data_IF_072082179329
#
_entry.id   IF_072082179329
#
_cell.length_a   1.000
_cell.length_b   1.000
_cell.length_c   1.000
_cell.angle_alpha   90.00
_cell.angle_beta   90.00
_cell.angle_gamma   90.00
#
_symmetry.space_group_name_H-M   'P 1'
#
loop_
_entity.id
_entity.type
_entity.pdbx_description
1 polymer ?
#
# COMPACT_ATOMS: atom_id res chain seq x y z
N UNK A 1 -28.62 30.58 7.57
CA UNK A 1 -28.70 29.71 6.06
C UNK A 1 -28.50 30.11 4.88
N UNK A 2 -29.28 31.76 4.77
CA UNK A 2 -29.46 32.25 4.03
C UNK A 2 -27.73 33.32 3.35
N UNK A 3 -26.73 32.73 4.44
CA UNK A 3 -25.56 33.70 4.01
C UNK A 3 -24.65 32.45 3.43
N UNK A 4 -24.89 31.08 4.08
CA UNK A 4 -24.07 29.85 3.12
C UNK A 4 -24.83 29.57 1.86
N UNK A 5 -26.13 30.24 0.99
CA UNK A 5 -26.24 30.37 -0.07
C UNK A 5 -25.72 31.10 -0.88
N UNK A 6 -25.75 32.45 -0.21
CA UNK A 6 -24.82 33.01 -0.79
C UNK A 6 -23.72 33.44 -1.72
N UNK A 7 -23.02 32.79 -0.61
CA UNK A 7 -21.60 32.47 -0.78
C UNK A 7 -21.54 31.33 -2.01
N UNK A 8 -22.40 30.20 -1.85
CA UNK A 8 -22.51 29.13 -2.79
C UNK A 8 -23.03 29.82 -4.47
N UNK A 9 -23.75 31.10 -4.03
CA UNK A 9 -24.31 31.59 -5.28
C UNK A 9 -23.15 32.72 -6.01
N UNK A 10 -22.30 33.13 -5.23
CA UNK A 10 -20.85 33.67 -5.58
C UNK A 10 -20.17 32.81 -6.24
N UNK A 11 -19.93 31.52 -5.72
CA UNK A 11 -19.08 30.53 -6.67
C UNK A 11 -19.40 30.58 -8.56
N UNK A 12 -19.29 31.51 -9.01
CA UNK A 12 -19.25 31.49 -10.84
C UNK A 12 -18.94 30.68 -10.88
N UNK A 13 -18.59 29.40 -11.47
CA UNK A 13 -18.55 28.38 -11.96
C UNK A 13 -17.55 29.39 -13.04
N UNK A 14 -15.88 29.11 -12.75
CA UNK A 14 -15.53 30.03 -13.93
C UNK A 14 -15.67 29.42 -15.42
N UNK A 15 -15.45 30.31 -16.08
CA UNK A 15 -15.31 29.77 -17.85
C UNK A 15 -14.38 29.05 -18.22
N UNK A 16 -13.68 29.06 -17.56
CA UNK A 16 -12.31 27.61 -17.39
C UNK A 16 -13.21 26.14 -16.39
N UNK A 17 -13.75 26.45 -15.70
CA UNK A 17 -14.06 25.15 -14.91
C UNK A 17 -15.75 24.60 -16.19
N UNK A 18 -16.24 25.31 -16.90
CA UNK A 18 -17.15 24.77 -17.75
C UNK A 18 -16.92 24.06 -18.60
N UNK A 19 -15.52 25.26 -19.31
CA UNK A 19 -14.83 24.45 -20.20
C UNK A 19 -14.56 22.65 -19.92
N UNK A 20 -13.93 22.47 -18.60
CA UNK A 20 -13.20 21.18 -18.42
C UNK A 20 -14.53 20.36 -18.60
N UNK A 21 -15.38 20.49 -17.63
CA UNK A 21 -16.45 20.13 -17.58
C UNK A 21 -16.94 19.94 -18.88
N UNK A 22 -17.19 20.39 -19.93
CA UNK A 22 -18.11 19.92 -21.16
C UNK A 22 -16.79 18.79 -21.94
N UNK A 23 -15.77 19.80 -21.66
CA UNK A 23 -14.86 18.09 -22.48
C UNK A 23 -14.64 16.79 -21.59
N UNK A 24 -14.96 16.92 -20.39
CA UNK A 24 -15.74 15.60 -19.98
C UNK A 24 -16.84 15.12 -20.22
N UNK A 25 -17.43 15.84 -20.52
CA UNK A 25 -18.78 15.36 -21.50
C UNK A 25 -18.74 14.77 -22.94
N UNK A 26 -18.24 15.20 -23.22
CA UNK A 26 -17.11 14.76 -24.88
C UNK A 26 -16.67 13.18 -24.87
N UNK A 27 -15.99 13.28 -23.54
CA UNK A 27 -15.39 11.72 -23.36
C UNK A 27 -16.33 10.86 -23.46
N UNK A 28 -17.35 11.35 -22.05
CA UNK A 28 -18.27 10.45 -21.87
C UNK A 28 -19.15 10.11 -23.26
N UNK A 29 -19.66 11.10 -23.75
CA UNK A 29 -20.37 11.09 -25.16
C UNK A 29 -19.51 9.78 -26.21
N UNK A 30 -18.59 10.04 -26.50
CA UNK A 30 -17.58 9.01 -27.05
C UNK A 30 -17.85 7.96 -27.01
N UNK A 31 -17.37 7.41 -25.15
CA UNK A 31 -17.24 6.36 -25.00
C UNK A 31 -18.92 5.16 -24.98
N UNK A 32 -19.96 6.02 -24.56
CA UNK A 32 -20.78 5.70 -24.98
C UNK A 32 -21.54 5.10 -26.58
N UNK A 33 -20.74 5.75 -27.39
CA UNK A 33 -21.00 5.58 -28.81
C UNK A 33 -20.08 4.16 -29.25
N UNK A 34 -18.80 4.25 -28.56
CA UNK A 34 -17.66 3.38 -28.71
C UNK A 34 -18.15 2.06 -28.40
N UNK A 35 -18.93 1.83 -27.18
CA UNK A 35 -19.42 0.87 -26.04
C UNK A 35 -20.88 0.37 -26.67
N UNK A 36 -21.45 1.44 -27.18
CA UNK A 36 -22.88 1.04 -27.82
C UNK A 36 -23.70 0.89 -26.95
N UNK A 37 -23.57 1.16 -25.53
CA UNK A 37 -24.18 1.51 -24.45
C UNK A 37 -23.77 2.40 -23.70
N UNK A 38 -24.54 3.03 -22.70
CA UNK A 38 -23.99 3.93 -21.53
C UNK A 38 -24.15 3.39 -20.59
N UNK A 39 -22.68 3.80 -20.32
CA UNK A 39 -22.15 3.16 -18.71
C UNK A 39 -22.72 3.57 -17.35
N UNK A 40 -23.02 2.28 -16.61
CA UNK A 40 -23.84 2.34 -15.33
C UNK A 40 -24.16 4.06 -14.72
N UNK A 41 -25.04 4.18 -14.14
CA UNK A 41 -25.43 5.39 -13.60
C UNK A 41 -23.77 5.34 -12.32
N UNK A 42 -24.04 4.13 -11.15
CA UNK A 42 -22.59 4.32 -10.48
C UNK A 42 -21.33 4.34 -11.44
N UNK A 43 -21.08 4.15 -12.23
CA UNK A 43 -19.64 4.02 -13.28
C UNK A 43 -19.49 5.15 -13.22
N UNK A 44 -20.87 6.07 -13.85
CA UNK A 44 -20.81 7.53 -14.21
C UNK A 44 -20.18 8.65 -12.58
N UNK A 45 -20.84 7.98 -11.82
CA UNK A 45 -21.01 8.92 -10.75
C UNK A 45 -19.64 8.88 -9.82
N UNK A 46 -19.00 7.60 -9.81
CA UNK A 46 -17.64 7.10 -9.64
C UNK A 46 -16.44 7.90 -10.47
N UNK A 47 -16.52 8.23 -11.82
CA UNK A 47 -15.36 8.30 -12.34
C UNK A 47 -15.62 10.01 -12.95
N UNK A 48 -16.73 10.81 -12.83
CA UNK A 48 -16.97 11.60 -12.69
C UNK A 48 -16.72 12.35 -11.15
N UNK A 49 -16.58 11.57 -10.22
CA UNK A 49 -16.10 12.30 -8.89
C UNK A 49 -14.58 12.53 -8.57
N UNK A 50 -13.92 11.04 -9.23
CA UNK A 50 -12.53 10.76 -9.69
C UNK A 50 -12.18 11.99 -10.75
N UNK A 51 -12.93 12.69 -11.72
CA UNK A 51 -12.60 13.60 -12.98
C UNK A 51 -12.75 14.94 -12.33
N UNK A 52 -12.97 15.39 -11.00
CA UNK A 52 -13.33 16.69 -10.24
C UNK A 52 -11.76 16.52 -9.43
N UNK A 53 -11.72 17.87 -8.67
CA UNK A 53 -12.81 18.76 -9.02
C UNK A 53 -12.60 19.56 -10.10
N UNK A 54 -13.87 20.24 -10.90
CA UNK A 54 -14.01 20.57 -12.33
C UNK A 54 -13.41 21.84 -12.11
N UNK A 55 -12.55 22.47 -11.62
CA UNK A 55 -11.45 23.86 -11.82
C UNK A 55 -10.25 23.70 -12.71
N UNK A 56 -9.40 24.62 -12.58
CA UNK A 56 -8.06 24.77 -12.98
C UNK A 56 -7.72 24.52 -12.44
N UNK A 57 -6.10 23.77 -12.96
CA UNK A 57 -4.80 24.19 -11.96
C UNK A 57 -5.02 23.24 -11.38
N UNK A 58 -4.20 22.71 -10.60
CA UNK A 58 -3.70 21.70 -9.88
C UNK A 58 -3.22 20.40 -9.32
N UNK A 59 -2.95 19.00 -8.90
CA UNK A 59 -2.91 18.04 -10.03
C UNK A 59 -3.76 17.48 -10.30
N UNK A 60 -3.32 17.10 -11.54
CA UNK A 60 -3.97 15.43 -12.44
C UNK A 60 -3.16 14.21 -12.57
N UNK A 61 -3.85 13.41 -12.01
CA UNK A 61 -3.09 12.20 -12.34
C UNK A 61 -3.97 11.61 -13.74
N UNK A 62 -3.16 10.86 -14.44
CA UNK A 62 -3.59 9.92 -15.51
C UNK A 62 -3.23 8.39 -15.33
N UNK A 63 -4.14 8.00 -15.68
CA UNK A 63 -4.21 6.31 -15.32
C UNK A 63 -4.57 5.99 -16.88
N UNK A 64 -4.01 4.82 -17.21
CA UNK A 64 -4.52 3.89 -18.03
C UNK A 64 -6.08 3.71 -18.52
N UNK A 65 -6.64 2.86 -17.86
CA UNK A 65 -7.63 2.74 -18.01
C UNK A 65 -8.99 1.69 -16.22
N UNK A 66 -10.41 2.06 -16.38
CA UNK A 66 -10.27 1.53 -15.27
C UNK A 66 -10.32 -0.23 -15.39
N UNK A 67 -10.60 -0.78 -13.82
CA UNK A 67 -10.23 -2.32 -13.90
C UNK A 67 -12.07 -2.48 -14.58
N UNK A 68 -11.82 -3.57 -14.79
CA UNK A 68 -13.22 -4.46 -15.31
C UNK A 68 -13.99 -4.52 -14.18
N UNK A 69 -13.15 -5.04 -12.85
CA UNK A 69 -14.62 -6.42 -11.60
C UNK A 69 -14.22 -4.58 -10.72
N UNK A 70 -14.16 -3.14 -11.08
CA UNK A 70 -14.58 -1.73 -9.85
C UNK A 70 -15.55 -2.54 -9.14
N UNK A 71 -15.85 -2.21 -8.15
CA UNK A 71 -16.66 -2.35 -7.80
C UNK A 71 -17.81 -0.79 -7.62
N UNK A 72 -18.54 -0.37 -8.60
CA UNK A 72 -18.59 0.54 -9.06
C UNK A 72 -19.83 1.61 -8.26
N UNK A 73 -20.86 0.26 -7.30
CA UNK A 73 -21.95 0.59 -6.57
C UNK A 73 -21.46 1.23 -5.26
N UNK A 74 -20.28 0.65 -5.06
CA UNK A 74 -19.26 1.13 -3.67
C UNK A 74 -19.12 2.59 -3.73
N UNK A 75 -18.86 3.17 -4.82
CA UNK A 75 -18.89 4.55 -4.80
C UNK A 75 -17.01 4.92 -5.29
N UNK A 76 -16.64 6.45 -5.13
CA UNK A 76 -14.98 6.39 -4.82
C UNK A 76 -14.45 6.17 -3.81
N UNK A 77 -15.29 5.58 -2.79
CA UNK A 77 -14.52 4.83 -1.67
C UNK A 77 -14.29 3.27 -1.76
N UNK A 78 -15.07 2.54 -2.84
CA UNK A 78 -14.48 1.29 -3.48
C UNK A 78 -13.14 0.62 -2.71
N UNK A 79 -13.27 -0.66 -1.80
CA UNK A 79 -12.38 -1.21 -2.21
C UNK A 79 -10.92 -1.66 -3.27
N UNK A 80 -10.71 -0.45 -4.05
CA UNK A 80 -9.89 -0.66 -5.01
C UNK A 80 -8.53 -0.37 -4.77
N UNK A 81 -7.41 -1.73 -4.66
CA UNK A 81 -6.26 -1.53 -3.76
C UNK A 81 -5.80 -0.45 -4.73
N UNK A 82 -5.42 -0.25 -5.99
CA UNK A 82 -4.72 1.12 -6.91
C UNK A 82 -5.09 2.44 -6.51
N UNK A 83 -6.61 2.42 -6.04
CA UNK A 83 -6.67 3.75 -6.03
C UNK A 83 -6.51 4.37 -4.07
N UNK A 84 -7.11 3.41 -3.52
CA UNK A 84 -7.01 3.29 -2.08
C UNK A 84 -5.03 3.38 -1.96
N UNK A 85 -4.30 3.15 -2.67
CA UNK A 85 -2.78 3.15 -2.36
C UNK A 85 -2.38 4.40 -3.03
N UNK A 86 -3.18 5.45 -4.15
CA UNK A 86 -3.15 6.42 -4.20
C UNK A 86 -3.63 7.58 -3.61
N UNK A 87 -4.69 7.43 -3.16
CA UNK A 87 -4.67 8.20 -1.79
C UNK A 87 -4.02 7.96 -0.81
N UNK A 88 -3.52 7.10 -0.38
CA UNK A 88 -2.69 6.63 0.58
C UNK A 88 -1.32 8.08 0.36
N UNK A 89 -1.04 7.47 -1.06
CA UNK A 89 0.36 8.43 -0.83
C UNK A 89 0.47 9.41 -1.15
N UNK A 90 -1.18 10.15 -1.87
CA UNK A 90 -0.92 11.55 -1.65
C UNK A 90 -1.23 12.01 -0.41
N UNK A 91 -2.34 11.44 0.22
CA UNK A 91 -2.19 12.09 1.57
C UNK A 91 -0.89 12.03 2.20
N UNK A 92 -0.58 10.88 2.33
CA UNK A 92 1.12 11.08 3.19
C UNK A 92 2.05 11.86 3.15
N UNK A 93 2.53 11.75 1.10
CA UNK A 93 3.10 12.76 0.73
C UNK A 93 2.48 14.56 0.87
N UNK A 94 1.69 15.01 0.86
CA UNK A 94 0.70 16.32 1.12
C UNK A 94 1.16 16.82 2.50
N UNK A 95 1.06 15.84 3.28
CA UNK A 95 0.41 15.87 4.63
C UNK A 95 -0.49 15.99 5.01
N UNK A 96 -1.44 15.67 4.50
CA UNK A 96 -3.09 15.35 4.59
C UNK A 96 -3.43 16.58 3.98
N UNK A 97 -2.99 17.47 3.58
CA UNK A 97 -3.61 18.44 2.79
C UNK A 97 -4.11 18.30 1.38
N UNK A 98 -4.29 17.10 0.56
CA UNK A 98 -5.01 16.45 -0.56
C UNK A 98 -5.63 15.48 -0.46
N UNK A 99 -6.59 15.20 -1.30
CA UNK A 99 -7.21 14.00 -1.28
C UNK A 99 -7.58 13.48 -2.49
N UNK A 100 -7.73 12.43 -3.26
CA UNK A 100 -8.07 12.30 -4.68
C UNK A 100 -9.59 12.36 -4.95
N UNK A 101 -10.95 12.59 -4.43
CA UNK A 101 -11.84 13.01 -4.62
C UNK A 101 -11.98 14.48 -4.04
N UNK A 102 -11.52 15.03 -3.54
CA UNK A 102 -11.65 16.90 -3.25
C UNK A 102 -10.36 18.24 -4.20
N UNK A 103 -9.56 17.37 -3.94
CA UNK A 103 -8.34 18.10 -4.56
C UNK A 103 -7.40 17.89 -5.98
N UNK A 104 -7.51 16.40 -6.20
CA UNK A 104 -6.74 16.44 -7.39
C UNK A 104 -7.91 15.30 -8.40
N UNK A 105 -7.38 15.64 -9.45
CA UNK A 105 -8.21 14.98 -10.29
C UNK A 105 -7.78 14.01 -10.67
N UNK A 106 -8.59 13.03 -11.52
CA UNK A 106 -7.63 11.49 -12.08
C UNK A 106 -8.63 11.19 -13.22
N UNK A 107 -8.07 11.26 -14.20
CA UNK A 107 -8.23 10.89 -15.82
C UNK A 107 -7.68 8.96 -15.91
N UNK A 108 -8.60 8.48 -16.46
CA UNK A 108 -7.85 7.51 -17.30
C UNK A 108 -7.86 8.24 -18.82
N UNK A 109 -6.32 7.25 -19.37
CA UNK A 109 -6.50 7.38 -20.82
C UNK A 109 -7.34 7.01 -21.70
N UNK A 110 -8.35 5.67 -21.52
CA UNK A 110 -9.45 5.15 -22.04
C UNK A 110 -10.40 4.79 -21.15
N UNK A 111 -11.23 5.65 -20.57
CA UNK A 111 -12.39 6.25 -19.53
C UNK A 111 -13.57 5.25 -19.82
N UNK A 112 -14.28 4.54 -19.06
CA UNK A 112 -15.55 3.75 -19.68
C UNK A 112 -15.09 2.52 -20.55
N UNK A 113 -13.86 2.18 -20.99
CA UNK A 113 -13.10 1.19 -21.84
C UNK A 113 -12.29 0.28 -20.95
N UNK A 114 -12.90 -1.24 -21.02
CA UNK A 114 -12.29 -1.91 -20.07
C UNK A 114 -11.50 -3.05 -21.14
N UNK A 115 -10.69 -3.45 -20.51
CA UNK A 115 -9.99 -4.05 -21.47
C UNK A 115 -10.56 -4.95 -22.26
N UNK A 116 -11.52 -5.77 -22.07
CA UNK A 116 -12.23 -6.49 -23.20
C UNK A 116 -12.52 -5.51 -24.57
N UNK A 117 -13.23 -4.42 -24.16
CA UNK A 117 -13.62 -3.98 -25.07
C UNK A 117 -12.66 -2.92 -25.85
N UNK A 118 -11.28 -3.02 -25.25
CA UNK A 118 -10.18 -2.37 -25.87
C UNK A 118 -9.64 -3.54 -26.53
N UNK A 119 -10.10 -5.02 -26.73
CA UNK A 119 -9.45 -5.44 -27.67
C UNK A 119 -10.52 -5.44 -29.29
N UNK A 120 -11.28 -4.71 -28.92
CA UNK A 120 -12.43 -4.64 -30.24
C UNK A 120 -12.66 -2.70 -30.78
N UNK A 121 -11.67 -1.90 -30.18
CA UNK A 121 -11.97 -0.76 -30.58
C UNK A 121 -11.00 -0.79 -31.86
N UNK A 122 -11.14 -0.04 -32.98
CA UNK A 122 -10.55 0.23 -33.83
C UNK A 122 -9.32 1.41 -33.34
N UNK A 123 -7.82 1.84 -33.95
CA UNK A 123 -7.22 2.12 -33.98
C UNK A 123 -7.20 3.92 -34.46
N UNK A 124 -8.26 4.16 -34.83
CA UNK A 124 -9.26 5.10 -35.20
C UNK A 124 -10.06 5.81 -34.03
N UNK A 125 -10.64 5.28 -33.42
CA UNK A 125 -11.52 4.85 -32.32
C UNK A 125 -10.39 5.23 -30.97
N UNK A 126 -9.30 4.53 -30.85
CA UNK A 126 -8.10 4.83 -29.93
C UNK A 126 -7.55 6.09 -29.87
N UNK A 127 -7.29 6.61 -31.15
CA UNK A 127 -6.60 7.72 -31.59
C UNK A 127 -7.97 9.06 -30.97
N UNK A 128 -8.95 8.88 -31.70
CA UNK A 128 -10.12 10.50 -31.42
C UNK A 128 -10.18 10.04 -30.07
N UNK A 129 -10.51 8.74 -29.03
CA UNK A 129 -10.64 8.96 -27.86
C UNK A 129 -9.62 9.99 -26.51
N UNK A 130 -7.95 9.18 -27.68
CA UNK A 130 -7.21 9.89 -26.55
C UNK A 130 -7.30 11.09 -26.78
N UNK A 131 -7.34 12.20 -27.84
CA UNK A 131 -7.50 13.71 -28.41
C UNK A 131 -8.87 14.09 -27.82
N UNK A 132 -10.15 13.31 -27.38
CA UNK A 132 -10.86 14.07 -26.15
C UNK A 132 -10.45 14.01 -24.92
N UNK A 133 -9.60 13.11 -24.63
CA UNK A 133 -8.96 13.15 -23.64
C UNK A 133 -7.81 14.21 -22.87
N UNK A 134 -6.99 14.22 -24.18
CA UNK A 134 -6.35 15.74 -24.48
C UNK A 134 -6.99 16.89 -24.12
N UNK A 135 -7.41 16.96 -25.19
CA UNK A 135 -8.61 18.68 -25.12
C UNK A 135 -8.93 18.65 -23.76
N UNK A 136 -9.29 17.53 -22.73
CA UNK A 136 -9.97 17.45 -21.75
C UNK A 136 -8.72 17.94 -20.27
N UNK A 137 -7.23 17.58 -20.48
CA UNK A 137 -6.27 18.16 -20.23
C UNK A 137 -5.92 19.38 -20.24
N UNK A 138 -6.02 19.79 -21.52
CA UNK A 138 -5.94 21.08 -21.99
C UNK A 138 -6.98 22.13 -21.11
N UNK A 139 -8.10 21.55 -21.11
CA UNK A 139 -9.26 22.41 -20.76
C UNK A 139 -8.58 22.47 -18.91
N UNK A 140 -8.62 21.67 -18.25
CA UNK A 140 -7.97 21.33 -16.58
C UNK A 140 -7.03 22.60 -16.91
N UNK A 141 -6.02 22.60 -17.75
CA UNK A 141 -4.52 23.36 -17.06
C UNK A 141 -3.81 22.78 -15.89
N UNK A 142 -3.73 21.92 -15.59
CA UNK A 142 -3.06 21.25 -14.40
C UNK A 142 -2.14 21.71 -13.89
N UNK A 143 -1.40 22.30 -13.05
CA UNK A 143 -0.04 22.92 -12.49
C UNK A 143 0.78 21.44 -12.66
N UNK A 144 0.20 20.29 -12.03
CA UNK A 144 1.18 19.37 -12.54
C UNK A 144 0.40 18.14 -12.43
N UNK A 145 0.81 17.48 -13.84
CA UNK A 145 0.45 15.92 -14.19
C UNK A 145 1.25 14.81 -14.00
N UNK A 146 0.67 13.93 -13.21
CA UNK A 146 1.15 12.86 -12.88
C UNK A 146 0.79 11.64 -13.39
N UNK A 147 1.33 11.57 -15.21
CA UNK A 147 1.23 10.28 -15.16
C UNK A 147 2.07 8.77 -15.06
N UNK A 148 0.63 8.05 -14.71
CA UNK A 148 1.08 6.44 -14.35
C UNK A 148 0.92 5.06 -15.20
N UNK A 149 2.01 4.57 -15.53
CA UNK A 149 1.50 3.22 -16.40
C UNK A 149 2.61 3.48 -17.69
N UNK A 150 2.56 2.66 -18.45
CA UNK A 150 3.22 2.67 -19.85
C UNK A 150 2.20 2.84 -20.77
N UNK A 151 2.22 4.16 -21.02
CA UNK A 151 1.64 4.61 -22.25
C UNK A 151 2.05 4.08 -23.60
N UNK A 152 3.62 3.49 -23.51
CA UNK A 152 3.50 2.64 -24.98
C UNK A 152 2.97 1.53 -25.29
N UNK A 153 1.99 1.22 -24.23
CA UNK A 153 1.05 -0.34 -24.42
C UNK A 153 -0.46 0.51 -25.15
N UNK A 154 -0.61 1.64 -25.42
CA UNK A 154 -1.75 2.03 -26.17
C UNK A 154 -1.34 2.14 -27.29
N UNK A 155 -0.28 2.16 -27.77
CA UNK A 155 0.14 1.60 -29.38
C UNK A 155 0.85 0.91 -29.98
N UNK A 156 0.36 -0.56 -29.91
CA UNK A 156 1.16 -1.05 -30.58
C UNK A 156 1.46 -1.11 -31.62
N UNK A 157 0.82 -0.27 -32.37
CA UNK A 157 1.72 -0.19 -33.81
C UNK A 157 2.87 0.61 -34.18
N UNK A 158 3.24 1.77 -33.05
CA UNK A 158 4.48 2.27 -32.51
C UNK A 158 5.62 1.39 -32.13
N UNK A 159 5.47 0.10 -31.51
CA UNK A 159 6.48 -0.46 -31.25
C UNK A 159 7.59 -1.42 -32.59
N UNK A 160 7.11 -1.19 -33.60
CA UNK A 160 8.18 -2.00 -34.55
C UNK A 160 9.77 -1.42 -34.47
N UNK A 161 10.14 -0.22 -34.15
CA UNK A 161 11.50 0.09 -34.29
C UNK A 161 12.12 0.14 -32.82
N UNK A 162 11.28 -0.21 -31.95
CA UNK A 162 12.12 -0.33 -30.33
C UNK A 162 12.71 -1.75 -29.60
N UNK A 163 13.61 -2.10 -30.27
CA UNK A 163 14.05 -2.66 -29.66
C UNK A 163 15.36 -2.41 -29.03
N UNK A 164 15.35 -2.35 -27.82
CA UNK A 164 16.89 -1.84 -27.20
C UNK A 164 16.85 -2.11 -25.68
N UNK A 165 16.92 -3.33 -25.14
CA UNK A 165 17.98 -3.16 -23.63
C UNK A 165 17.26 -2.30 -22.92
N UNK A 166 16.50 -2.75 -21.79
CA UNK A 166 15.91 -2.01 -20.64
C UNK A 166 17.30 -1.52 -19.73
N UNK A 167 17.32 -0.25 -20.06
CA UNK A 167 17.99 1.07 -19.27
C UNK A 167 16.97 2.26 -19.40
N UNK A 168 16.68 2.16 -17.91
CA UNK A 168 16.23 2.69 -17.10
C UNK A 168 14.82 4.01 -17.73
N UNK A 169 13.70 3.32 -17.32
CA UNK A 169 12.41 4.17 -17.82
C UNK A 169 12.18 5.45 -18.32
N UNK A 170 13.18 5.99 -19.59
CA UNK A 170 13.51 7.01 -19.81
C UNK A 170 12.61 6.79 -21.78
N UNK A 171 12.45 6.24 -22.26
CA UNK A 171 11.89 5.74 -23.58
C UNK A 171 10.50 5.62 -23.40
N UNK A 172 9.45 4.78 -22.56
CA UNK A 172 7.75 4.63 -22.93
C UNK A 172 7.30 6.05 -22.63
N UNK A 173 8.02 7.48 -23.05
CA UNK A 173 7.69 8.95 -22.58
C UNK A 173 6.93 9.51 -24.05
N UNK A 174 7.65 8.89 -24.82
CA UNK A 174 7.30 9.48 -26.27
C UNK A 174 5.95 9.29 -26.97
N UNK A 175 5.09 8.21 -26.75
CA UNK A 175 3.51 8.21 -27.26
C UNK A 175 2.98 9.48 -27.01
N UNK A 176 2.74 9.66 -25.64
CA UNK A 176 2.26 10.89 -25.19
C UNK A 176 2.76 11.99 -25.19
N UNK A 177 4.10 12.39 -25.16
CA UNK A 177 4.87 13.28 -26.28
C UNK A 177 4.54 13.61 -27.63
N UNK A 178 4.30 12.86 -28.26
CA UNK A 178 4.37 13.01 -29.63
C UNK A 178 2.87 14.02 -29.81
N UNK A 179 1.92 13.14 -28.95
CA UNK A 179 0.46 13.69 -29.20
C UNK A 179 0.55 15.23 -28.39
N UNK A 180 1.92 15.00 -27.72
CA UNK A 180 1.72 16.99 -26.65
C UNK A 180 1.41 18.05 -27.72
N UNK A 181 2.21 17.59 -29.53
CA UNK A 181 1.93 18.91 -30.61
C UNK A 181 0.52 19.76 -30.06
N UNK A 182 -0.41 18.94 -29.92
CA UNK A 182 -2.21 19.37 -29.77
C UNK A 182 -2.22 20.12 -28.28
N UNK A 183 -1.74 19.87 -27.85
CA UNK A 183 -1.15 21.17 -26.18
C UNK A 183 -1.08 22.31 -26.65
N UNK A 184 -1.33 23.09 -26.10
CA UNK A 184 -1.29 24.68 -26.52
C UNK A 184 0.40 24.66 -25.75
N UNK A 185 1.57 25.83 -26.32
CA UNK A 185 2.41 26.13 -26.00
C UNK A 185 2.38 26.78 -24.69
N UNK A 186 1.55 27.44 -24.35
CA UNK A 186 1.16 27.59 -22.99
C UNK A 186 1.43 26.94 -21.77
N UNK A 187 -0.29 25.86 -22.02
CA UNK A 187 0.10 24.94 -21.29
C UNK A 187 1.20 23.77 -21.03
N UNK A 188 2.44 23.72 -22.25
CA UNK A 188 3.21 23.50 -22.02
C UNK A 188 4.61 23.37 -21.23
N UNK A 189 4.51 24.88 -21.22
CA UNK A 189 5.71 26.17 -20.27
C UNK A 189 5.12 26.03 -18.45
N UNK A 190 3.26 26.03 -18.67
CA UNK A 190 2.77 26.05 -17.18
C UNK A 190 2.84 25.06 -16.36
N UNK A 191 2.32 23.82 -17.29
CA UNK A 191 2.13 22.17 -16.76
C UNK A 191 3.85 21.66 -16.76
N UNK A 192 3.27 20.73 -15.47
CA UNK A 192 4.52 20.09 -14.89
C UNK A 192 4.59 18.85 -14.81
N UNK A 193 5.26 17.48 -15.91
CA UNK A 193 4.53 16.45 -15.99
C UNK A 193 5.60 15.41 -15.43
N UNK A 194 5.07 14.57 -14.53
CA UNK A 194 5.76 13.69 -13.92
C UNK A 194 5.34 12.49 -14.02
N UNK A 195 6.58 11.07 -14.72
CA UNK A 195 6.14 9.88 -14.84
C UNK A 195 6.00 9.03 -13.75
N UNK A 196 5.47 7.93 -13.67
CA UNK A 196 5.53 6.88 -12.48
C UNK A 196 4.87 5.72 -12.79
N UNK A 197 5.36 5.03 -12.47
CA UNK A 197 4.57 2.94 -12.29
C UNK A 197 3.44 3.24 -12.11
N UNK A 198 2.38 2.31 -13.28
CA UNK A 198 0.99 2.56 -12.49
C UNK A 198 0.94 1.97 -11.02
N UNK A 199 0.03 2.60 -10.09
CA UNK A 199 -0.25 1.77 -8.98
C UNK A 199 -0.42 -0.05 -9.23
N UNK A 200 -1.17 0.19 -9.95
CA UNK A 200 -1.49 -1.43 -9.75
C UNK A 200 -0.61 -2.38 -9.56
N UNK A 201 1.09 -2.62 -10.56
CA UNK A 201 2.37 -2.82 -10.60
C UNK A 201 2.30 -3.50 -8.89
N UNK A 202 2.35 -2.35 -8.37
CA UNK A 202 3.39 -2.40 -7.05
C UNK A 202 1.89 -3.10 -6.05
N UNK A 203 0.42 -2.59 -5.96
CA UNK A 203 -0.08 -2.76 -5.18
C UNK A 203 -1.13 -4.49 -5.32
N UNK A 204 -1.57 -4.49 -7.04
CA UNK A 204 -2.23 -5.70 -7.09
C UNK A 204 -1.34 -6.51 -7.95
N UNK A 205 -0.16 -6.34 -8.61
CA UNK A 205 0.78 -7.47 -9.07
C UNK A 205 2.00 -8.29 -7.88
N UNK A 206 2.72 -6.79 -7.93
CA UNK A 206 3.65 -7.16 -6.79
C UNK A 206 3.34 -6.61 -5.31
N UNK A 207 2.38 -7.29 -4.87
CA UNK A 207 1.53 -6.16 -2.96
C UNK A 207 2.56 -6.89 -2.12
N UNK A 208 3.75 -7.37 -2.31
CA UNK A 208 4.88 -7.71 -1.37
C UNK A 208 6.14 -7.11 -1.67
N UNK A 209 5.90 -6.49 -2.91
CA UNK A 209 7.35 -6.17 -2.77
C UNK A 209 7.73 -4.17 -2.74
N UNK A 210 8.26 -4.26 -1.33
CA UNK A 210 7.87 -3.03 -0.98
C UNK A 210 9.23 -1.59 -1.43
N UNK A 211 10.08 -2.03 -2.32
CA UNK A 211 10.75 -1.07 -3.19
C UNK A 211 9.92 -0.55 -4.50
N UNK A 212 9.30 -1.35 -5.32
CA UNK A 212 8.26 -0.98 -6.13
C UNK A 212 7.00 0.25 -5.26
N UNK A 213 6.82 -0.19 -4.01
CA UNK A 213 5.93 1.04 -3.32
C UNK A 213 6.79 2.24 -2.80
N UNK A 214 7.75 1.92 -2.34
CA UNK A 214 8.42 3.20 -2.60
C UNK A 214 8.89 4.13 -3.44
N UNK A 215 9.23 3.32 -4.52
CA UNK A 215 9.53 4.19 -5.94
C UNK A 215 8.07 4.88 -6.15
N UNK A 216 7.23 4.18 -5.80
CA UNK A 216 5.67 5.13 -6.31
C UNK A 216 5.28 5.95 -5.27
N UNK A 217 5.59 5.91 -4.25
CA UNK A 217 5.53 7.03 -3.20
C UNK A 217 6.27 8.16 -3.54
N UNK A 218 7.89 8.18 -3.52
CA UNK A 218 8.46 8.59 -4.77
C UNK A 218 8.04 9.54 -5.41
N UNK A 219 7.48 9.13 -6.46
CA UNK A 219 7.21 9.97 -7.53
C UNK A 219 5.48 10.58 -7.31
N UNK A 220 4.70 10.07 -6.31
CA UNK A 220 3.98 10.84 -5.89
C UNK A 220 4.36 12.10 -4.98
N UNK A 221 5.34 12.04 -4.05
CA UNK A 221 5.76 12.72 -3.30
C UNK A 221 6.59 14.05 -4.39
N UNK A 222 7.09 13.37 -5.34
CA UNK A 222 7.52 14.40 -6.33
C UNK A 222 6.52 14.69 -6.81
N UNK A 223 5.49 14.53 -7.32
CA UNK A 223 3.89 15.50 -7.64
C UNK A 223 3.50 16.46 -6.78
N UNK A 224 3.55 15.92 -5.70
CA UNK A 224 2.97 16.91 -4.58
C UNK A 224 3.72 18.10 -4.20
N UNK A 225 5.40 17.58 -4.20
CA UNK A 225 6.32 18.54 -3.97
C UNK A 225 6.09 19.78 -5.10
N UNK A 226 6.22 19.55 -6.31
CA UNK A 226 5.84 20.46 -7.42
C UNK A 226 4.64 21.32 -7.40
N UNK A 227 3.61 20.77 -6.52
CA UNK A 227 2.61 21.55 -6.89
C UNK A 227 2.72 22.60 -5.37
N UNK A 228 3.05 22.02 -4.16
CA UNK A 228 3.49 22.54 -3.50
C UNK A 228 4.69 22.53 -2.63
N UNK A 229 5.50 23.29 -3.11
CA UNK A 229 6.92 23.50 -2.63
C UNK A 229 7.33 23.48 -1.41
N UNK A 230 5.91 24.33 -0.64
CA UNK A 230 6.14 24.55 1.21
C UNK A 230 6.01 23.03 1.32
N UNK A 231 5.50 21.89 1.12
CA UNK A 231 5.87 20.37 1.57
C UNK A 231 7.19 20.54 2.02
N UNK A 232 7.57 20.46 2.78
CA UNK A 232 9.37 20.88 2.87
C UNK A 232 10.06 18.93 3.66
N UNK A 233 8.73 18.33 4.05
CA UNK A 233 9.08 16.96 4.36
C UNK A 233 9.85 16.48 3.59
N UNK A 234 11.37 15.68 3.75
CA UNK A 234 11.64 14.88 3.17
C UNK A 234 11.66 13.95 2.91
N UNK A 235 10.97 13.25 1.85
CA UNK A 235 11.02 11.89 1.40
C UNK A 235 11.81 10.90 2.73
N UNK A 236 13.05 10.95 2.78
CA UNK A 236 13.47 10.12 3.43
C UNK A 236 13.37 10.21 5.07
N UNK A 237 12.61 11.69 5.46
CA UNK A 237 12.08 11.77 6.81
C UNK A 237 10.43 11.04 7.09
N UNK A 238 10.02 11.06 5.80
CA UNK A 238 8.61 10.51 5.61
C UNK A 238 8.52 8.71 6.10
N UNK A 239 9.85 8.42 4.97
CA UNK A 239 9.93 6.93 4.70
C UNK A 239 10.65 6.42 6.43
N UNK A 240 11.91 7.25 6.78
CA UNK A 240 12.47 6.88 7.97
C UNK A 240 11.71 7.70 9.08
N UNK A 241 10.91 8.40 9.00
CA UNK A 241 10.30 8.66 10.60
C UNK A 241 8.55 7.71 10.57
N UNK A 242 8.41 7.14 9.25
CA UNK A 242 7.44 5.65 9.58
C UNK A 242 8.21 4.72 9.65
N UNK A 243 9.26 4.78 9.00
CA UNK A 243 10.34 2.89 9.06
C UNK A 243 11.40 3.68 10.62
N UNK A 244 11.68 4.31 10.73
CA UNK A 244 12.23 5.19 12.61
C UNK A 244 11.67 6.46 13.41
N UNK A 245 10.57 7.12 13.10
CA UNK A 245 10.03 7.28 14.21
C UNK A 245 8.49 6.12 14.45
N UNK A 246 9.49 5.22 15.34
CA UNK A 246 10.66 5.26 16.30
C UNK A 246 10.13 6.82 17.49
N UNK A 247 8.36 6.59 17.86
CA UNK A 247 8.52 7.45 18.82
C UNK A 247 9.98 6.67 20.30
N UNK A 248 10.33 7.56 20.89
CA UNK A 248 11.46 7.40 21.55
C UNK A 248 11.43 6.35 22.23
N UNK A 249 12.52 5.26 21.98
CA UNK A 249 13.51 4.02 22.57
C UNK A 249 12.49 3.62 23.99
N UNK A 250 11.55 3.39 24.23
CA UNK A 250 10.43 2.77 25.14
C UNK A 250 11.36 2.17 26.08
N UNK A 251 11.58 3.06 27.11
CA UNK A 251 11.73 2.43 28.46
C UNK A 251 10.59 1.54 28.59
N UNK A 252 10.74 0.21 28.90
CA UNK A 252 9.61 -0.74 29.65
C UNK A 252 8.72 -0.41 30.39
N UNK A 253 8.83 0.82 30.69
CA UNK A 253 7.53 1.36 31.80
C UNK A 253 6.26 2.24 31.55
N UNK A 254 6.18 2.01 29.93
CA UNK A 254 4.61 2.56 29.64
C UNK A 254 4.25 1.41 29.20
N UNK A 255 3.30 0.50 30.00
CA UNK A 255 2.60 -0.76 29.94
C UNK A 255 1.47 -0.30 29.01
N UNK A 256 1.81 -0.19 27.71
CA UNK A 256 0.52 -0.37 26.78
C UNK A 256 -0.01 -1.56 26.89
N UNK A 257 -1.39 -1.56 26.16
CA UNK A 257 -1.72 -3.46 25.71
C UNK A 257 -1.34 -4.03 25.27
N UNK A 258 -0.50 -3.85 23.99
CA UNK A 258 0.14 -4.01 23.36
C UNK A 258 1.87 -4.50 22.97
N UNK A 259 2.41 -3.98 24.25
CA UNK A 259 3.77 -4.35 24.16
C UNK A 259 4.13 -5.70 24.42
N UNK A 260 3.18 -6.83 24.91
CA UNK A 260 3.52 -7.75 25.02
C UNK A 260 3.39 -8.77 24.25
N UNK A 261 2.52 -8.53 23.12
CA UNK A 261 2.56 -9.16 22.08
C UNK A 261 3.50 -8.85 21.15
N UNK A 262 4.29 -7.83 21.00
CA UNK A 262 5.29 -8.09 20.55
C UNK A 262 6.74 -8.91 20.83
N UNK A 263 6.30 -8.56 22.31
CA UNK A 263 7.30 -9.45 22.94
C UNK A 263 7.38 -10.82 22.61
N UNK A 264 6.24 -11.38 22.80
CA UNK A 264 5.78 -12.55 22.51
C UNK A 264 6.14 -13.12 20.75
N UNK A 265 5.60 -12.32 20.21
CA UNK A 265 6.31 -12.74 18.54
C UNK A 265 8.02 -12.88 18.35
N UNK A 266 8.50 -11.71 18.97
CA UNK A 266 9.77 -11.60 18.94
C UNK A 266 10.66 -12.96 19.32
N UNK A 267 10.07 -13.37 20.39
CA UNK A 267 11.06 -14.75 20.86
C UNK A 267 10.09 -15.68 20.04
N UNK A 268 9.02 -15.90 19.89
CA UNK A 268 8.59 -17.12 18.73
C UNK A 268 9.47 -16.54 17.34
N UNK A 269 9.70 -15.72 17.11
CA UNK A 269 9.92 -15.56 15.94
C UNK A 269 11.63 -16.28 15.83
N UNK A 270 12.45 -15.79 17.11
CA UNK A 270 13.91 -15.59 17.56
C UNK A 270 14.01 -17.19 17.58
N UNK A 271 13.36 -18.02 18.29
CA UNK A 271 12.68 -19.63 18.40
C UNK A 271 12.78 -20.30 17.14
N UNK A 272 12.28 -19.81 15.76
CA UNK A 272 11.83 -20.17 14.28
C UNK A 272 13.29 -19.74 13.87
N UNK A 273 13.91 -18.56 13.94
CA UNK A 273 15.00 -18.24 12.84
C UNK A 273 16.37 -18.49 13.43
N UNK A 274 17.16 -19.14 12.79
CA UNK A 274 18.92 -19.22 13.40
C UNK A 274 19.19 -18.39 13.75
N UNK A 275 20.35 -18.07 14.20
CA UNK A 275 21.06 -16.92 14.02
C UNK A 275 21.70 -15.60 13.12
N UNK A 276 22.19 -16.39 12.06
CA UNK A 276 22.36 -16.19 10.55
C UNK A 276 21.73 -15.56 9.73
N UNK A 277 20.25 -15.79 10.22
CA UNK A 277 18.57 -15.14 9.70
C UNK A 277 17.78 -14.65 10.31
N UNK A 278 18.07 -14.45 11.91
CA UNK A 278 17.64 -13.88 12.80
C UNK A 278 17.25 -12.15 11.98
N UNK A 279 16.36 -11.46 12.13
CA UNK A 279 16.13 -10.37 11.88
C UNK A 279 17.12 -9.79 12.94
N UNK A 280 17.69 -8.60 11.57
CA UNK A 280 18.58 -7.77 12.29
C UNK A 280 17.77 -6.76 13.32
N UNK A 281 17.99 -6.30 14.76
CA UNK A 281 17.16 -5.65 15.81
C UNK A 281 16.50 -4.64 15.11
N UNK A 282 17.01 -4.08 13.84
CA UNK A 282 16.39 -3.38 12.96
C UNK A 282 15.28 -3.24 12.33
N UNK A 283 14.83 -4.83 12.10
CA UNK A 283 13.60 -5.19 11.74
C UNK A 283 12.85 -5.36 12.34
N UNK A 284 12.48 -4.96 13.65
CA UNK A 284 11.97 -4.96 14.67
C UNK A 284 11.49 -3.41 15.35
N UNK A 285 11.57 -2.44 14.30
CA UNK A 285 10.99 -0.90 14.67
C UNK A 285 9.43 -0.99 15.22
N UNK A 286 9.61 -0.13 16.18
CA UNK A 286 8.79 0.49 17.12
C UNK A 286 7.37 -0.28 16.46
N UNK A 287 7.05 0.07 14.99
CA UNK A 287 5.87 0.07 14.64
C UNK A 287 5.33 -0.95 13.67
N UNK A 288 6.32 -1.55 13.34
CA UNK A 288 6.34 -2.60 12.50
C UNK A 288 5.62 -3.91 12.78
N UNK A 289 4.63 -4.07 12.72
CA UNK A 289 3.91 -5.48 13.37
C UNK A 289 4.48 -6.75 12.33
N UNK A 290 5.10 -7.81 12.82
CA UNK A 290 5.66 -8.75 12.15
C UNK A 290 4.58 -9.16 10.62
N UNK A 291 5.16 -8.85 9.73
CA UNK A 291 4.80 -9.26 8.40
C UNK A 291 5.46 -10.29 8.40
N UNK A 292 5.78 -11.59 8.11
CA UNK A 292 6.51 -12.76 7.16
C UNK A 292 6.60 -12.69 6.27
N UNK A 293 7.93 -12.36 5.60
CA UNK A 293 8.01 -12.15 4.29
C UNK A 293 8.05 -13.27 3.26
N UNK A 294 7.96 -13.30 1.98
CA UNK A 294 8.05 -14.71 1.20
C UNK A 294 9.21 -15.70 1.51
N UNK A 295 10.65 -15.21 1.64
CA UNK A 295 11.19 -16.09 2.12
C UNK A 295 10.95 -16.80 3.78
N UNK A 296 10.67 -16.04 4.62
CA UNK A 296 10.16 -16.57 5.54
C UNK A 296 8.95 -17.85 5.52
N UNK A 297 7.89 -17.83 4.58
CA UNK A 297 7.23 -18.72 4.09
C UNK A 297 7.88 -19.73 3.51
N UNK A 298 9.15 -19.44 2.71
CA UNK A 298 9.74 -20.56 2.10
C UNK A 298 10.67 -21.06 3.13
N UNK A 299 11.44 -20.31 4.08
CA UNK A 299 12.07 -21.38 4.84
C UNK A 299 11.39 -21.88 5.98
N UNK A 300 10.40 -21.79 6.33
CA UNK A 300 9.12 -22.60 6.88
C UNK A 300 8.63 -23.94 6.63
N UNK A 301 8.47 -23.58 5.60
CA UNK A 301 7.94 -24.99 4.50
C UNK A 301 9.38 -25.97 4.58
N UNK A 302 10.64 -25.30 4.61
CA UNK A 302 11.71 -26.01 4.24
C UNK A 302 11.85 -26.84 5.89
N UNK A 303 11.81 -25.75 6.87
CA UNK A 303 11.33 -26.49 8.33
C UNK A 303 10.75 -27.45 8.51
N UNK A 304 9.08 -27.00 7.62
CA UNK A 304 8.70 -28.45 7.92
C UNK A 304 9.33 -29.26 7.29
N UNK A 305 8.93 -29.56 6.08
CA UNK A 305 9.67 -30.57 4.93
C UNK A 305 10.32 -31.40 5.49
N UNK A 306 11.52 -31.37 6.08
CA UNK A 306 12.47 -31.77 6.62
C UNK A 306 12.52 -32.28 8.20
N UNK A 307 11.59 -31.66 9.29
CA UNK A 307 11.65 -32.17 10.78
C UNK A 307 11.61 -33.47 11.04
N UNK A 308 11.42 -34.37 10.25
CA UNK A 308 11.99 -35.81 10.58
C UNK A 308 13.42 -36.20 10.43
N UNK A 309 14.37 -35.66 9.49
CA UNK A 309 15.26 -36.04 9.09
C UNK A 309 16.11 -35.38 9.69
N UNK A 310 15.99 -34.39 11.03
CA UNK A 310 17.02 -33.77 10.78
C UNK A 310 17.01 -33.84 13.04
N UNK A 311 18.08 -34.56 13.49
CA UNK A 311 18.35 -34.47 14.73
C UNK A 311 18.30 -34.12 15.68
N UNK A 312 18.46 -32.77 15.34
CA UNK A 312 18.60 -31.11 15.98
C UNK A 312 17.62 -30.89 16.68
N UNK A 313 17.24 -31.02 17.93
CA UNK A 313 16.29 -30.68 19.06
C UNK A 313 15.72 -29.06 18.67
N UNK A 314 16.49 -27.78 18.25
CA UNK A 314 16.43 -26.88 17.83
C UNK A 314 15.47 -26.78 16.71
N UNK A 315 15.43 -27.62 15.96
CA UNK A 315 14.51 -27.64 14.68
C UNK A 315 12.95 -28.05 14.74
N UNK A 316 13.12 -29.48 15.70
CA UNK A 316 11.61 -29.52 16.10
C UNK A 316 11.11 -28.81 16.70
N UNK A 317 11.53 -28.04 17.86
CA UNK A 317 11.31 -27.01 18.42
C UNK A 317 10.20 -25.66 17.13
N UNK A 318 11.56 -25.53 16.28
CA UNK A 318 11.01 -24.74 15.02
C UNK A 318 9.78 -25.52 14.38
N UNK A 319 10.04 -26.32 14.07
CA UNK A 319 8.96 -27.14 13.20
C UNK A 319 7.23 -26.91 13.95
N UNK A 320 7.92 -27.23 15.30
CA UNK A 320 6.60 -26.76 16.46
C UNK A 320 5.50 -25.78 15.87
N UNK A 321 7.02 -24.75 16.31
CA UNK A 321 6.22 -23.50 16.37
C UNK A 321 5.87 -22.71 15.03
N UNK A 322 6.18 -23.13 14.09
CA UNK A 322 5.63 -22.47 13.00
C UNK A 322 4.48 -22.17 12.18
N UNK A 323 3.50 -23.52 12.75
CA UNK A 323 2.07 -23.33 12.31
C UNK A 323 1.53 -22.19 13.45
N UNK A 324 1.90 -22.04 14.87
CA UNK A 324 1.60 -21.27 15.50
C UNK A 324 1.93 -19.55 14.73
N UNK A 325 3.03 -19.50 14.72
CA UNK A 325 3.24 -18.19 13.80
C UNK A 325 2.70 -18.01 12.97
N UNK A 326 2.46 -19.34 11.50
CA UNK A 326 1.79 -19.10 10.67
C UNK A 326 0.19 -18.21 11.14
N UNK A 327 -0.46 -18.93 12.07
CA UNK A 327 -1.81 -18.25 12.60
C UNK A 327 -1.56 -16.93 13.02
N UNK A 328 -0.61 -16.68 13.63
CA UNK A 328 -0.59 -15.47 14.15
C UNK A 328 -0.10 -14.19 13.01
N UNK A 329 0.24 -14.60 11.98
CA UNK A 329 0.59 -13.68 11.47
C UNK A 329 -0.61 -13.22 10.59
N UNK A 330 -1.38 -14.41 10.24
CA UNK A 330 -2.46 -13.78 9.70
C UNK A 330 -3.69 -13.31 10.27
N UNK A 331 -3.58 -12.85 11.86
CA UNK A 331 -4.43 -11.81 12.68
C UNK A 331 -4.06 -10.36 12.35
N UNK A 332 -2.63 -10.08 11.00
CA UNK A 332 -2.14 -8.71 10.81
C UNK A 332 -3.01 -8.63 9.64
N UNK A 333 -3.45 -7.26 9.64
CA UNK A 333 -3.95 -6.25 8.39
C UNK A 333 -2.78 -5.42 8.23
N UNK A 334 -2.40 -5.25 7.20
CA UNK A 334 -1.55 -4.05 6.65
C UNK A 334 -2.79 -3.16 6.74
N UNK A 335 -2.66 -1.93 6.99
CA UNK A 335 -3.64 -0.92 7.00
C UNK A 335 -3.31 0.49 5.92
N UNK A 336 -1.57 0.20 5.85
CA UNK A 336 -0.79 0.91 4.83
C UNK A 336 -0.58 0.20 3.82
N UNK A 337 -0.36 0.75 2.71
CA UNK A 337 0.26 0.75 1.41
C UNK A 337 1.83 0.55 1.65
N UNK A 338 2.09 1.89 1.59
CA UNK A 338 3.25 2.42 1.75
C UNK A 338 4.44 2.28 3.52
N UNK A 339 3.61 2.09 4.44
CA UNK A 339 4.45 2.43 5.63
C UNK A 339 3.94 0.73 6.21
N UNK A 340 4.84 0.57 6.97
CA UNK A 340 4.75 -1.54 8.35
C UNK A 340 3.59 -0.92 9.04
N UNK A 341 2.19 -0.08 8.62
CA UNK A 341 1.07 -0.01 9.69
C UNK A 341 -0.27 -1.25 9.65
N UNK A 342 0.39 -1.90 10.96
CA UNK A 342 -0.71 -2.91 10.62
C UNK A 342 -2.08 -2.64 11.71
N UNK A 343 -3.48 -3.30 11.70
CA UNK A 343 -4.26 -3.69 12.48
C UNK A 343 -4.01 -5.20 12.96
N UNK A 344 -4.47 -5.29 14.44
CA UNK A 344 -4.59 -7.04 14.93
C UNK A 344 -6.01 -7.14 15.14
N UNK A 345 -6.49 -7.80 13.85
CA UNK A 345 -7.94 -8.80 14.59
C UNK A 345 -7.63 -9.53 15.80
N UNK A 346 -7.50 -8.68 16.96
CA UNK A 346 -7.75 -9.47 18.75
C UNK A 346 -8.37 -10.67 18.50
N UNK A 347 -9.51 -10.90 18.33
CA UNK A 347 -10.43 -11.58 18.41
C UNK A 347 -9.84 -13.34 17.85
N UNK A 348 -9.14 -12.85 16.65
CA UNK A 348 -8.64 -13.96 16.06
C UNK A 348 -7.11 -14.28 16.29
N UNK A 349 -6.19 -13.21 17.04
CA UNK A 349 -5.59 -13.18 17.64
C UNK A 349 -5.44 -14.13 19.02
N UNK A 350 -5.94 -13.87 19.93
CA UNK A 350 -6.39 -14.57 21.14
C UNK A 350 -7.31 -15.76 20.74
N UNK A 351 -7.63 -16.46 19.48
CA UNK A 351 -8.40 -17.30 19.09
C UNK A 351 -6.88 -18.77 18.62
N UNK A 352 -5.87 -18.23 18.46
CA UNK A 352 -4.39 -18.94 17.53
C UNK A 352 -3.68 -18.64 18.73
N UNK A 353 -3.50 -18.07 19.66
CA UNK A 353 -2.91 -17.86 20.70
C UNK A 353 -3.35 -19.41 22.10
N UNK A 354 -4.39 -19.04 21.84
CA UNK A 354 -5.58 -20.39 22.82
C UNK A 354 -5.08 -21.44 22.30
N UNK A 355 -5.71 -21.75 21.13
CA UNK A 355 -5.02 -23.02 20.65
C UNK A 355 -3.46 -23.50 20.17
N UNK A 356 -2.24 -22.50 20.27
CA UNK A 356 -1.29 -22.42 20.29
C UNK A 356 -0.18 -22.60 21.82
N UNK A 357 -1.46 -22.58 22.83
CA UNK A 357 -1.07 -22.60 24.47
C UNK A 357 -0.15 -24.07 24.56
N UNK A 358 -0.74 -25.28 24.54
CA UNK A 358 -0.36 -26.56 24.29
C UNK A 358 1.33 -26.48 23.86
N UNK A 359 1.23 -25.95 22.58
CA UNK A 359 2.40 -25.86 21.81
C UNK A 359 2.95 -25.30 22.23
N UNK A 360 2.84 -24.62 22.85
CA UNK A 360 3.85 -23.16 23.72
C UNK A 360 4.38 -23.97 24.91
N UNK A 361 3.47 -24.42 25.67
CA UNK A 361 4.01 -25.43 27.19
C UNK A 361 4.62 -26.64 26.45
N UNK A 362 4.47 -27.34 25.52
CA UNK A 362 5.44 -28.58 24.83
C UNK A 362 6.70 -27.55 24.14
N UNK A 363 7.04 -26.98 23.75
CA UNK A 363 8.38 -26.21 23.18
C UNK A 363 9.06 -25.23 24.67
N UNK A 364 8.23 -25.44 25.69
CA UNK A 364 8.74 -24.60 26.85
C UNK A 364 9.65 -26.12 27.74
N UNK A 365 8.52 -26.96 27.57
CA UNK A 365 9.08 -27.83 28.46
C UNK A 365 10.60 -29.17 27.54
N UNK A 366 10.41 -28.52 26.06
CA UNK A 366 11.64 -29.25 25.15
C UNK A 366 12.75 -28.35 25.62
N UNK A 367 12.86 -26.83 25.46
CA UNK A 367 14.01 -26.38 26.63
C UNK A 367 14.23 -25.91 27.88
N UNK A 368 13.56 -26.55 28.56
CA UNK A 368 13.64 -26.46 30.21
C UNK A 368 15.01 -27.67 30.22
N UNK A 369 14.13 -29.23 29.45
CA UNK A 369 15.64 -30.65 29.39
C UNK A 369 16.84 -30.30 29.03
N UNK A 370 16.79 -29.25 28.07
CA UNK A 370 18.14 -29.08 27.22
C UNK A 370 19.25 -28.14 27.92
N UNK A 371 18.57 -27.22 28.92
CA UNK A 371 19.92 -26.38 30.09
C UNK A 371 20.36 -26.88 30.54
N UNK A 372 20.48 -28.49 31.01
CA UNK A 372 21.46 -28.88 31.94
C UNK A 372 21.81 -29.65 31.20
N UNK A 373 22.15 -29.61 29.80
CA UNK A 373 23.53 -30.25 28.77
C UNK A 373 24.54 -29.44 29.28
N UNK A 374 25.62 -29.82 29.59
CA UNK A 374 26.72 -29.21 30.26
C UNK A 374 27.58 -28.40 29.15
N UNK A 375 27.49 -28.54 27.82
CA UNK A 375 28.44 -29.05 26.83
C UNK A 375 28.33 -27.64 25.59
N UNK A 376 27.29 -27.36 25.93
CA UNK A 376 27.41 -25.40 24.97
C UNK A 376 27.15 -24.23 25.43
N UNK A 377 28.62 -24.14 25.73
CA UNK A 377 29.01 -22.69 26.14
C UNK A 377 29.36 -21.78 24.99
N UNK A 378 29.49 -22.14 23.73
CA UNK A 378 29.82 -21.27 22.32
C UNK A 378 28.49 -20.49 21.66
N UNK A 379 27.64 -20.64 21.78
CA UNK A 379 26.80 -19.74 20.68
C UNK A 379 25.20 -19.17 21.44
N UNK A 380 25.99 -18.10 22.00
CA UNK A 380 24.83 -17.73 23.18
C UNK A 380 25.59 -16.24 23.48
N UNK A 381 25.62 -14.81 22.33
CA UNK A 381 25.38 -13.64 22.63
C UNK A 381 26.02 -13.23 24.14
N UNK A 382 27.00 -12.24 24.45
CA UNK A 382 27.22 -11.62 25.92
C UNK A 382 26.11 -10.90 25.92
N UNK A 383 24.78 -11.31 26.05
CA UNK A 383 23.79 -10.73 26.82
C UNK A 383 23.84 -11.21 28.26
N UNK A 384 24.36 -11.08 29.22
CA UNK A 384 24.63 -11.19 30.52
C UNK A 384 23.46 -12.30 30.66
N UNK A 385 23.77 -13.60 31.60
CA UNK A 385 22.50 -14.97 31.92
C UNK A 385 21.89 -14.35 32.61
N UNK A 386 21.68 -13.16 33.26
CA UNK A 386 20.30 -12.83 33.55
C UNK A 386 19.41 -12.46 32.44
N UNK A 387 19.82 -12.00 31.46
CA UNK A 387 18.61 -11.28 30.32
C UNK A 387 18.21 -12.89 29.92
N UNK A 388 18.45 -14.17 29.86
CA UNK A 388 17.65 -14.86 28.98
C UNK A 388 16.68 -15.41 29.97
N UNK A 389 17.16 -15.47 31.18
CA UNK A 389 16.35 -16.04 32.76
C UNK A 389 14.99 -14.99 32.24
N UNK A 390 15.59 -13.61 32.53
CA UNK A 390 14.04 -12.70 32.80
C UNK A 390 13.54 -13.21 31.62
N UNK A 391 13.76 -13.39 30.00
CA UNK A 391 12.84 -13.82 29.09
C UNK A 391 11.69 -14.95 29.56
N UNK A 392 12.46 -15.77 29.96
CA UNK A 392 11.65 -16.74 30.20
C UNK A 392 10.29 -16.60 31.16
N UNK A 393 10.85 -15.84 32.28
CA UNK A 393 10.35 -15.55 33.49
C UNK A 393 8.88 -14.52 32.55
N UNK A 394 9.71 -13.81 31.66
CA UNK A 394 8.67 -12.56 30.97
C UNK A 394 7.63 -13.60 30.08
N UNK A 395 8.42 -14.91 29.64
CA UNK A 395 6.93 -15.11 28.77
C UNK A 395 5.99 -16.35 30.01
N UNK A 396 6.77 -16.31 30.89
CA UNK A 396 5.69 -16.75 31.89
C UNK A 396 4.93 -15.91 32.71
N UNK A 397 5.11 -14.93 32.98
CA UNK A 397 4.51 -13.57 33.10
C UNK A 397 3.41 -13.71 32.33
N UNK A 398 3.50 -13.02 31.06
CA UNK A 398 2.67 -12.90 29.54
C UNK A 398 1.96 -13.80 30.06
N UNK A 399 2.08 -15.46 30.00
CA UNK A 399 1.42 -16.17 30.29
C UNK A 399 0.27 -15.99 31.58
N UNK A 400 0.83 -15.76 32.39
CA UNK A 400 -0.53 -15.40 33.72
C UNK A 400 -1.19 -13.87 33.89
N UNK A 401 -0.73 -13.70 32.89
CA UNK A 401 -1.39 -11.78 32.80
C UNK A 401 -2.29 -11.99 31.83
N UNK A 402 -2.01 -12.43 30.85
CA UNK A 402 -3.03 -12.89 29.51
C UNK A 402 -4.33 -13.66 30.62
N UNK A 403 -3.88 -14.30 31.36
CA UNK A 403 -5.23 -15.59 32.10
C UNK A 403 -5.45 -14.39 33.11
N UNK A 404 -5.04 -13.73 33.80
CA UNK A 404 -5.39 -12.56 34.65
C UNK A 404 -6.66 -11.61 34.22
N UNK A 405 -6.73 -11.11 32.72
CA UNK A 405 -7.16 -10.16 32.22
C UNK A 405 -8.65 -10.71 32.13
N UNK A 406 -8.23 -11.89 31.27
CA UNK A 406 -9.91 -12.85 30.73
C UNK A 406 -10.50 -12.64 32.01
N UNK A 407 -10.53 -13.33 33.33
CA UNK A 407 -10.94 -13.40 34.37
C UNK A 407 -12.08 -11.92 34.90
N UNK A 408 -11.70 -10.74 34.68
CA UNK A 408 -12.15 -9.72 34.75
C UNK A 408 -13.67 -9.29 33.85
N UNK A 409 -14.05 -9.79 32.55
CA UNK A 409 -14.88 -9.15 32.18
C UNK A 409 -16.09 -9.93 32.54
N UNK A 410 -16.74 -9.51 33.63
CA UNK A 410 -17.84 -10.00 34.24
C UNK A 410 -18.86 -10.21 33.59
N UNK A 411 -19.87 -11.09 33.73
CA UNK A 411 -21.12 -11.90 33.25
C UNK A 411 -22.14 -10.89 34.23
N UNK A 412 -22.80 -10.09 33.40
CA UNK A 412 -24.11 -9.26 34.28
C UNK A 412 -24.68 -10.34 34.78
N UNK A 413 -25.49 -10.87 36.08
CA UNK A 413 -26.35 -11.58 36.75
C UNK A 413 -27.42 -11.06 36.54
N UNK A 414 -28.20 -11.87 35.26
CA UNK A 414 -29.56 -11.43 35.27
C UNK A 414 -30.38 -12.05 36.84
#
# INVERSE_FOLDING_TARGET
>A
MDSITAEISQLEISPSSRSYAKQYHNIVSYACEIRRQSPSKAELDVTKALAGPFITGGLLVILLEPLQTHPWLEGSKAKCATLSALEEGISVSSGGKLSLCNHVSVLDLRPFICKELNNNIGDHQREKLLALVLEAINAKMPDVTLCMGNVSTLYPSYHYHIEHKLTRVKEPRRALMDHKDHLSDEFRKRNTWIYAMHPSRSVNHNPNDLEMRLELLESIHGACKQLDPGIVRPLPSIVANHLGQGIELFNPSDNGKDGWVKTLLCVLVNLCLRPPYQLPDSCLMANSMFRLERWHQDYFDHILKHSDTIGKEDKRIAATLVPLLRRLNMCFKSTSWYTYTYEIDWEKFTRALADGLTVLEDVCGSLGKNRFSSNARGVYIESSPTKITTDTLEARRIYFAAHGSLGACGVPKH
#
